data_IF_612644621095
#
_entry.id   IF_612644621095
#
_cell.length_a   1.000
_cell.length_b   1.000
_cell.length_c   1.000
_cell.angle_alpha   90.00
_cell.angle_beta   90.00
_cell.angle_gamma   90.00
#
_symmetry.space_group_name_H-M   'P 1'
#
loop_
_entity.id
_entity.type
_entity.pdbx_description
1 polymer ?
#
# COMPACT_ATOMS: atom_id res chain seq x y z
N UNK A 1 6.14 46.68 -13.56
CA UNK A 1 7.30 46.11 -12.86
C UNK A 1 7.84 45.05 -13.51
N UNK A 2 6.40 43.57 -13.17
CA UNK A 2 6.95 42.10 -13.67
C UNK A 2 6.99 41.69 -14.91
N UNK A 3 6.41 42.72 -15.69
CA UNK A 3 6.02 42.64 -17.34
C UNK A 3 8.24 42.82 -18.13
N UNK A 4 8.67 43.23 -16.87
CA UNK A 4 10.23 43.74 -17.59
C UNK A 4 10.88 42.72 -17.17
N UNK A 5 10.49 41.60 -15.75
CA UNK A 5 10.99 40.80 -15.30
C UNK A 5 10.76 39.35 -15.72
N UNK A 6 9.52 38.68 -16.22
CA UNK A 6 9.28 37.67 -16.80
C UNK A 6 10.02 37.47 -18.17
N UNK A 7 10.01 38.86 -19.26
CA UNK A 7 10.36 39.05 -20.21
C UNK A 7 11.65 38.91 -20.36
N UNK A 8 12.55 39.77 -18.80
CA UNK A 8 14.14 39.28 -19.23
C UNK A 8 14.97 38.45 -18.79
N UNK A 9 13.82 37.18 -18.06
CA UNK A 9 14.18 36.12 -17.85
C UNK A 9 14.33 35.18 -19.23
N UNK A 10 13.13 35.44 -19.94
CA UNK A 10 13.44 35.14 -21.20
C UNK A 10 14.19 35.49 -22.20
N UNK A 11 14.93 36.59 -22.23
CA UNK A 11 15.83 36.95 -22.91
C UNK A 11 17.01 36.55 -21.97
N UNK A 12 17.13 36.02 -21.07
CA UNK A 12 18.69 35.58 -20.40
C UNK A 12 18.50 33.98 -20.67
N UNK A 13 17.40 33.27 -20.56
CA UNK A 13 17.43 31.92 -20.55
C UNK A 13 16.97 31.75 -21.79
N UNK A 14 16.75 32.13 -22.74
CA UNK A 14 16.30 31.54 -24.61
C UNK A 14 17.37 30.64 -24.69
N UNK A 15 18.65 31.44 -25.00
CA UNK A 15 19.72 30.80 -24.86
C UNK A 15 20.88 30.36 -24.47
N UNK A 16 20.06 29.61 -23.12
CA UNK A 16 20.94 28.71 -22.21
C UNK A 16 20.70 27.00 -22.27
N UNK A 17 22.01 26.58 -22.29
CA UNK A 17 22.31 25.39 -22.87
C UNK A 17 21.23 24.16 -22.30
N UNK A 18 21.92 24.70 -20.67
CA UNK A 18 20.94 23.57 -19.69
C UNK A 18 19.48 23.50 -19.66
N UNK A 19 18.76 24.63 -20.30
CA UNK A 19 17.21 24.91 -20.52
C UNK A 19 16.84 24.12 -21.66
N UNK A 20 17.87 23.89 -22.60
CA UNK A 20 17.39 23.77 -24.12
C UNK A 20 17.62 21.81 -23.74
N UNK A 21 18.35 21.81 -23.15
CA UNK A 21 18.76 19.94 -23.01
C UNK A 21 17.79 19.63 -21.64
N UNK A 22 17.55 20.35 -21.00
CA UNK A 22 16.39 19.44 -20.06
C UNK A 22 15.14 19.25 -20.90
N UNK A 23 14.91 20.32 -21.59
CA UNK A 23 13.32 20.74 -23.00
C UNK A 23 13.59 19.63 -24.04
N UNK A 24 14.64 19.21 -24.12
CA UNK A 24 14.91 18.06 -25.16
C UNK A 24 15.04 16.54 -24.27
N UNK A 25 15.38 16.26 -22.99
CA UNK A 25 15.01 15.57 -22.04
C UNK A 25 13.37 14.60 -21.96
N UNK A 26 13.36 16.12 -21.28
CA UNK A 26 11.59 15.94 -21.25
C UNK A 26 10.45 15.89 -22.12
N UNK A 27 11.02 16.33 -23.15
CA UNK A 27 10.25 15.97 -24.93
C UNK A 27 10.31 14.20 -25.24
N UNK A 28 11.15 13.31 -24.55
CA UNK A 28 11.36 11.61 -24.42
C UNK A 28 10.48 11.21 -23.92
N UNK A 29 10.62 11.59 -22.15
CA UNK A 29 9.97 10.42 -21.44
C UNK A 29 9.58 11.74 -20.34
N UNK A 30 9.42 11.18 -19.01
CA UNK A 30 9.50 11.77 -17.95
C UNK A 30 10.87 11.02 -17.04
N UNK A 31 11.40 12.00 -16.09
CA UNK A 31 12.82 12.00 -15.57
C UNK A 31 12.44 11.97 -14.19
N UNK A 32 13.54 11.10 -13.41
CA UNK A 32 13.57 12.21 -12.06
C UNK A 32 14.43 13.14 -11.71
N UNK A 33 13.90 14.30 -10.89
CA UNK A 33 14.50 15.32 -10.76
C UNK A 33 16.44 15.02 -10.64
N UNK A 34 16.90 13.52 -9.71
CA UNK A 34 18.05 13.77 -9.24
C UNK A 34 18.76 12.97 -10.57
N UNK A 35 18.24 12.56 -11.66
CA UNK A 35 18.88 11.93 -12.95
C UNK A 35 19.32 12.90 -13.91
N UNK A 36 18.21 14.30 -14.15
CA UNK A 36 18.82 15.09 -14.51
C UNK A 36 19.45 16.30 -13.71
N UNK A 37 19.44 16.38 -13.10
CA UNK A 37 20.58 16.99 -11.71
C UNK A 37 21.61 16.60 -12.14
N UNK A 38 22.08 15.37 -11.96
CA UNK A 38 23.25 14.67 -12.04
C UNK A 38 23.95 14.60 -13.79
N UNK A 39 22.88 14.82 -14.80
CA UNK A 39 23.17 14.99 -16.22
C UNK A 39 23.89 15.98 -16.78
N UNK A 40 23.10 17.25 -16.27
CA UNK A 40 22.84 18.71 -16.19
C UNK A 40 24.29 19.53 -15.82
N UNK A 41 24.29 19.28 -14.42
CA UNK A 41 25.33 19.62 -13.71
C UNK A 41 26.22 18.60 -13.46
N UNK A 42 27.63 19.26 -12.67
CA UNK A 42 28.46 19.16 -12.09
C UNK A 42 28.23 17.97 -10.57
N UNK A 43 28.56 16.79 -10.36
CA UNK A 43 28.21 16.26 -9.34
C UNK A 43 28.49 17.02 -7.91
N UNK A 44 27.32 17.39 -7.10
CA UNK A 44 27.21 18.55 -5.94
C UNK A 44 26.21 18.13 -5.24
N UNK A 45 26.13 18.20 -4.12
CA UNK A 45 25.07 17.85 -3.03
C UNK A 45 24.33 18.98 -3.50
N UNK A 46 24.69 19.91 -4.34
CA UNK A 46 23.49 21.13 -4.56
C UNK A 46 22.67 20.78 -5.75
N UNK A 47 23.32 20.16 -6.73
CA UNK A 47 22.91 20.17 -7.95
C UNK A 47 21.14 19.73 -8.49
N UNK A 48 20.71 19.15 -7.74
CA UNK A 48 19.05 19.23 -7.88
C UNK A 48 18.26 20.25 -7.31
N UNK A 49 18.95 21.25 -6.46
CA UNK A 49 18.56 22.71 -5.79
C UNK A 49 18.98 23.47 -7.13
N UNK A 50 19.94 23.09 -7.83
CA UNK A 50 20.02 24.18 -8.90
C UNK A 50 19.27 24.09 -10.13
N UNK A 51 18.70 22.40 -10.14
CA UNK A 51 17.71 21.88 -11.31
C UNK A 51 16.44 22.76 -10.86
N UNK A 52 15.97 23.12 -9.42
CA UNK A 52 14.67 23.06 -9.27
C UNK A 52 14.63 25.15 -9.40
N UNK A 53 15.61 25.97 -8.82
CA UNK A 53 15.98 26.97 -9.52
C UNK A 53 15.61 27.21 -10.62
N UNK A 54 16.34 26.43 -11.50
CA UNK A 54 16.41 26.56 -12.97
C UNK A 54 14.65 26.32 -13.81
N UNK A 55 14.37 25.87 -13.19
CA UNK A 55 12.90 25.21 -13.50
C UNK A 55 11.67 26.44 -13.28
N UNK A 56 12.19 26.80 -12.04
CA UNK A 56 11.11 28.02 -11.02
C UNK A 56 11.57 29.03 -12.43
N UNK A 57 12.60 29.80 -12.42
CA UNK A 57 12.97 30.77 -13.70
C UNK A 57 12.70 30.59 -15.18
N UNK A 58 12.59 29.10 -15.55
CA UNK A 58 11.88 29.12 -16.95
C UNK A 58 10.73 28.73 -16.91
N UNK A 59 10.17 28.48 -16.29
CA UNK A 59 8.86 28.68 -15.84
C UNK A 59 7.79 30.02 -15.66
N UNK A 60 8.66 30.79 -15.61
CA UNK A 60 8.44 32.29 -15.27
C UNK A 60 8.46 33.42 -16.70
N UNK A 61 9.28 32.85 -17.02
CA UNK A 61 10.54 32.97 -18.68
C UNK A 61 9.29 32.93 -19.40
N UNK A 62 8.67 34.25 -20.23
CA UNK A 62 8.13 34.23 -21.17
C UNK A 62 8.26 35.58 -21.84
N UNK A 63 8.12 35.65 -22.95
CA UNK A 63 8.26 36.88 -23.73
C UNK A 63 7.18 37.85 -23.65
N UNK A 64 6.00 37.11 -23.32
CA UNK A 64 4.42 38.23 -23.10
C UNK A 64 3.83 37.44 -22.49
N UNK A 65 2.29 38.19 -22.10
CA UNK A 65 1.64 37.71 -21.36
C UNK A 65 0.55 36.43 -22.03
N UNK A 66 0.46 36.61 -23.24
CA UNK A 66 -0.20 35.50 -24.36
C UNK A 66 0.95 34.62 -24.38
N UNK A 67 1.95 34.49 -24.22
CA UNK A 67 3.22 33.54 -25.17
C UNK A 67 3.34 32.68 -23.85
N UNK A 68 3.34 31.14 -24.12
CA UNK A 68 4.34 30.02 -23.16
C UNK A 68 5.18 30.26 -22.52
N UNK A 69 5.38 30.41 -21.59
CA UNK A 69 6.80 29.86 -20.70
C UNK A 69 7.81 29.24 -21.66
N UNK A 70 9.58 29.52 -21.45
CA UNK A 70 10.15 28.10 -21.86
C UNK A 70 10.20 26.83 -21.74
N UNK A 71 10.08 26.71 -20.44
CA UNK A 71 9.50 25.71 -19.82
C UNK A 71 8.37 25.15 -19.00
N UNK A 72 6.91 24.55 -19.67
CA UNK A 72 5.94 24.37 -19.18
C UNK A 72 5.96 23.06 -18.46
N UNK A 73 6.64 23.34 -17.21
CA UNK A 73 7.40 22.09 -16.56
C UNK A 73 5.68 21.38 -15.79
N UNK A 74 5.83 20.07 -15.77
CA UNK A 74 4.66 19.45 -15.42
C UNK A 74 4.79 18.58 -14.59
N UNK A 75 4.31 18.45 -13.51
CA UNK A 75 4.80 17.05 -12.11
C UNK A 75 3.54 16.22 -12.78
N UNK A 76 4.90 14.91 -12.24
CA UNK A 76 3.72 13.64 -12.48
C UNK A 76 4.16 12.79 -11.34
N UNK A 77 2.94 12.63 -10.06
CA UNK A 77 3.28 12.03 -8.95
C UNK A 77 2.23 10.86 -9.13
N UNK A 78 2.71 9.50 -8.63
CA UNK A 78 2.13 8.47 -9.16
C UNK A 78 2.29 7.47 -7.14
N UNK A 79 1.09 7.67 -6.77
CA UNK A 79 1.04 7.11 -5.48
C UNK A 79 0.09 5.72 -5.28
N UNK A 80 0.27 4.47 -5.11
CA UNK A 80 -0.32 3.94 -4.76
C UNK A 80 -0.77 3.06 -3.34
N UNK A 81 -1.66 3.38 -2.59
CA UNK A 81 -2.34 3.12 -1.14
C UNK A 81 -1.82 1.62 -0.81
N UNK A 82 -1.44 1.16 0.28
CA UNK A 82 -1.01 -0.24 0.80
C UNK A 82 -2.03 -0.87 0.23
N UNK A 83 -1.39 -1.87 -0.26
CA UNK A 83 -2.50 -3.01 -0.18
C UNK A 83 -2.84 -4.19 0.74
N UNK A 84 -1.86 -3.80 1.91
CA UNK A 84 -2.01 -5.07 2.96
C UNK A 84 -0.21 -5.01 3.54
N UNK A 85 -0.25 -5.97 4.16
CA UNK A 85 0.98 -6.52 5.07
C UNK A 85 1.09 -8.22 4.40
N UNK A 86 2.46 -8.14 3.70
CA UNK A 86 2.71 -9.50 3.25
C UNK A 86 4.06 -9.86 3.70
N UNK A 87 4.36 -11.28 4.34
CA UNK A 87 5.65 -11.56 5.03
C UNK A 87 6.16 -13.13 4.93
N UNK A 88 7.20 -12.99 4.29
CA UNK A 88 8.02 -14.00 4.23
C UNK A 88 8.62 -14.78 5.37
N UNK A 89 7.71 -15.56 6.27
CA UNK A 89 8.53 -15.96 7.38
C UNK A 89 9.80 -16.75 7.38
N UNK A 90 10.00 -17.40 6.33
CA UNK A 90 11.39 -18.13 5.96
C UNK A 90 12.62 -17.51 6.48
N UNK A 91 12.41 -17.21 7.47
CA UNK A 91 13.70 -16.31 7.88
C UNK A 91 15.16 -17.18 7.59
N UNK A 92 14.86 -18.63 8.19
CA UNK A 92 16.32 -19.02 7.58
C UNK A 92 16.61 -19.69 6.04
N UNK A 93 15.65 -18.75 5.25
CA UNK A 93 16.60 -18.98 4.18
C UNK A 93 16.77 -17.52 3.18
N UNK A 94 16.58 -16.39 4.03
CA UNK A 94 17.21 -15.57 4.06
C UNK A 94 18.99 -14.99 4.36
N UNK A 95 19.45 -14.32 3.93
CA UNK A 95 20.85 -13.69 4.18
C UNK A 95 20.81 -13.16 5.79
N UNK A 96 19.99 -12.12 5.89
CA UNK A 96 20.13 -11.50 7.12
C UNK A 96 19.20 -12.68 8.09
N UNK A 97 19.34 -13.95 8.08
CA UNK A 97 18.33 -14.24 9.13
C UNK A 97 16.74 -13.84 9.67
N UNK A 98 16.14 -12.67 8.67
CA UNK A 98 15.14 -12.47 9.35
C UNK A 98 14.00 -12.43 8.55
N UNK A 99 12.73 -12.11 8.93
CA UNK A 99 11.53 -12.34 8.10
C UNK A 99 11.22 -11.45 7.21
N UNK A 100 11.10 -11.25 6.07
CA UNK A 100 10.64 -10.16 5.31
C UNK A 100 9.27 -9.46 5.27
N UNK A 101 9.29 -8.49 5.11
CA UNK A 101 7.49 -7.90 4.91
C UNK A 101 7.66 -7.02 3.81
N UNK A 102 6.39 -7.08 2.97
CA UNK A 102 6.44 -6.29 1.92
C UNK A 102 5.07 -5.89 1.92
N UNK A 103 4.66 -4.47 1.79
CA UNK A 103 3.69 -3.73 1.69
C UNK A 103 2.89 -3.42 0.29
N UNK A 104 3.83 -4.60 -0.62
CA UNK A 104 2.92 -4.13 -1.93
C UNK A 104 2.89 -6.34 -2.03
N UNK A 105 1.84 -6.93 -2.67
CA UNK A 105 1.36 -8.15 -3.04
C UNK A 105 2.14 -8.46 -3.51
N UNK A 106 2.65 -9.84 -2.98
CA UNK A 106 4.32 -10.67 -3.87
C UNK A 106 3.57 -12.22 -2.96
N UNK A 107 3.16 -12.86 -4.24
CA UNK A 107 2.96 -14.45 -3.64
C UNK A 107 4.29 -15.18 -3.62
N UNK A 108 4.90 -15.07 -3.59
CA UNK A 108 6.64 -15.79 -3.46
C UNK A 108 7.59 -14.57 -2.97
N UNK A 109 8.44 -15.00 -2.08
CA UNK A 109 9.69 -14.05 -1.71
C UNK A 109 10.77 -13.84 -2.98
N UNK A 110 10.99 -12.80 -3.65
CA UNK A 110 12.15 -12.80 -4.18
C UNK A 110 13.48 -13.07 -3.58
N UNK A 111 13.80 -13.24 -2.35
CA UNK A 111 14.70 -13.22 -2.13
C UNK A 111 15.42 -14.77 -1.74
N UNK A 112 14.21 -15.90 -1.86
CA UNK A 112 14.43 -17.55 -1.19
C UNK A 112 12.74 -18.12 -1.52
N UNK A 113 12.14 -18.01 -2.74
CA UNK A 113 10.97 -18.23 -3.00
C UNK A 113 10.06 -18.82 -2.63
N UNK A 114 10.26 -18.44 -0.97
CA UNK A 114 8.99 -19.23 -0.50
C UNK A 114 7.75 -18.42 -0.62
N UNK A 115 6.49 -18.97 -0.29
CA UNK A 115 5.60 -18.78 0.23
C UNK A 115 5.17 -17.29 0.66
N UNK A 116 4.72 -15.89 0.37
CA UNK A 116 4.21 -14.99 1.25
C UNK A 116 2.82 -15.18 2.00
N UNK A 117 2.53 -15.08 2.91
CA UNK A 117 1.36 -14.98 3.85
C UNK A 117 0.70 -13.35 4.23
N UNK A 118 -0.45 -13.04 3.92
CA UNK A 118 -1.05 -11.86 4.47
C UNK A 118 -1.37 -11.88 6.12
N UNK A 119 -1.16 -10.50 6.69
CA UNK A 119 -1.29 -10.62 8.00
C UNK A 119 -2.01 -9.71 8.19
N UNK A 120 -2.84 -9.93 9.36
CA UNK A 120 -3.49 -8.54 10.13
C UNK A 120 -3.29 -8.65 11.33
N UNK A 121 -3.59 -7.54 12.31
CA UNK A 121 -2.97 -7.49 13.60
C UNK A 121 -4.22 -7.06 15.02
N UNK A 122 -4.24 -7.33 15.77
CA UNK A 122 -5.14 -7.25 17.04
C UNK A 122 -4.71 -5.75 17.39
N UNK A 123 -4.97 -4.67 17.48
CA UNK A 123 -5.23 -3.06 17.96
C UNK A 123 -5.18 -3.07 19.10
N UNK A 124 -5.27 -4.03 20.01
CA UNK A 124 -5.31 -4.11 21.00
C UNK A 124 -3.76 -4.49 21.85
N UNK A 125 -3.79 -5.90 21.77
CA UNK A 125 -2.14 -6.42 21.77
C UNK A 125 -1.05 -6.51 20.71
N UNK A 126 -1.34 -6.83 19.62
CA UNK A 126 -0.51 -6.74 18.22
C UNK A 126 -0.30 -8.14 18.13
N UNK A 127 -1.02 -8.81 18.60
CA UNK A 127 -1.18 -10.20 18.09
C UNK A 127 -1.53 -10.16 16.36
N UNK A 128 -0.61 -11.46 16.15
CA UNK A 128 -0.38 -11.25 14.45
C UNK A 128 -1.32 -12.99 14.08
N UNK A 129 -1.76 -12.21 12.84
CA UNK A 129 -3.03 -13.84 12.13
C UNK A 129 -2.26 -13.55 10.92
N UNK A 130 -2.30 -14.88 10.35
CA UNK A 130 -2.15 -14.92 9.23
C UNK A 130 -3.95 -14.72 8.48
N UNK A 131 -4.12 -14.47 7.65
CA UNK A 131 -5.71 -13.79 6.85
C UNK A 131 -5.21 -14.17 5.17
N UNK A 132 -6.74 -14.63 5.02
CA UNK A 132 -6.26 -15.31 3.49
C UNK A 132 -7.69 -16.09 3.21
N UNK A 133 -7.73 -16.48 1.94
CA UNK A 133 -8.36 -17.14 1.47
C UNK A 133 -8.30 -18.60 2.15
N UNK A 134 -9.01 -19.74 2.60
CA UNK A 134 -8.64 -20.74 3.19
C UNK A 134 -9.47 -21.39 2.06
N UNK A 135 -8.77 -22.49 1.13
CA UNK A 135 -9.40 -23.30 0.03
C UNK A 135 -8.51 -24.87 0.05
N UNK A 136 -9.27 -25.63 -0.76
CA UNK A 136 -8.99 -27.04 -1.14
C UNK A 136 -8.45 -27.22 -1.97
N UNK A 137 -6.67 -27.77 -2.90
CA UNK A 137 -6.58 -27.89 -3.91
C UNK A 137 -6.06 -29.19 -3.86
N UNK A 138 -6.51 -29.64 -5.14
CA UNK A 138 -5.76 -31.65 -5.26
C UNK A 138 -4.34 -31.06 -6.04
N UNK A 139 -4.00 -31.89 -5.19
CA UNK A 139 -2.14 -31.92 -5.71
C UNK A 139 -1.99 -33.49 -6.42
N UNK A 140 -1.81 -33.48 -7.60
CA UNK A 140 -1.52 -34.95 -8.25
C UNK A 140 0.41 -35.06 -8.07
N UNK A 141 -0.06 -36.13 -7.52
CA UNK A 141 1.88 -36.42 -7.17
C UNK A 141 1.96 -37.63 -7.47
N UNK A 142 2.50 -38.49 -8.40
CA UNK A 142 3.39 -39.60 -9.18
C UNK A 142 1.76 -40.31 -9.13
N UNK A 143 1.04 -39.68 -9.68
CA UNK A 143 -0.52 -40.52 -9.93
C UNK A 143 -1.38 -40.54 -9.14
N UNK A 144 -1.00 -40.34 -7.85
CA UNK A 144 -1.83 -40.07 -6.63
C UNK A 144 -2.45 -38.78 -6.46
N UNK A 145 -3.84 -38.74 -6.38
CA UNK A 145 -4.80 -37.50 -6.08
C UNK A 145 -4.59 -36.75 -4.25
N UNK A 146 -3.68 -35.91 -4.12
CA UNK A 146 -4.25 -35.35 -2.51
C UNK A 146 -4.86 -34.41 -2.65
N UNK A 147 -5.79 -34.41 -1.55
CA UNK A 147 -6.35 -32.92 -1.19
C UNK A 147 -5.59 -32.70 0.16
N UNK A 148 -5.26 -31.06 -0.41
CA UNK A 148 -4.71 -30.18 0.58
C UNK A 148 -5.33 -28.74 0.93
N UNK A 149 -5.25 -28.38 1.78
CA UNK A 149 -5.52 -27.18 2.11
C UNK A 149 -3.94 -25.88 1.93
N UNK A 150 -4.60 -25.00 1.15
CA UNK A 150 -3.63 -23.80 0.92
C UNK A 150 -4.63 -22.55 1.74
N UNK A 151 -3.77 -20.95 2.60
CA UNK A 151 -3.44 -20.15 2.56
C UNK A 151 -3.78 -19.51 1.21
N UNK A 152 -4.33 -18.78 0.52
CA UNK A 152 -4.37 -17.57 -0.12
C UNK A 152 -4.25 -16.58 -0.49
N UNK A 153 -3.45 -15.45 -0.58
CA UNK A 153 -3.71 -14.06 -0.05
C UNK A 153 -5.06 -13.46 -0.63
N UNK A 154 -6.17 -12.10 0.02
CA UNK A 154 -6.92 -12.31 -0.40
C UNK A 154 -6.86 -10.93 -1.74
N UNK A 155 -7.50 -11.79 -2.87
CA UNK A 155 -7.47 -10.90 -4.33
C UNK A 155 -8.65 -9.71 -4.29
N UNK A 156 -9.77 -10.14 -3.91
CA UNK A 156 -10.61 -9.51 -3.82
C UNK A 156 -11.79 -9.86 -3.06
N UNK A 157 -12.07 -9.25 -1.73
CA UNK A 157 -13.72 -9.49 -0.67
C UNK A 157 -14.72 -10.09 -1.83
N UNK A 158 -14.91 -9.75 -2.80
CA UNK A 158 -16.20 -10.18 -3.47
C UNK A 158 -16.07 -11.56 -4.33
N UNK A 159 -14.71 -12.02 -4.31
CA UNK A 159 -14.80 -13.18 -5.10
C UNK A 159 -14.91 -14.67 -3.80
N UNK A 160 -15.49 -14.02 -3.04
CA UNK A 160 -15.41 -15.35 -2.08
C UNK A 160 -16.92 -16.23 -2.12
N UNK A 161 -16.98 -17.53 -2.11
CA UNK A 161 -17.87 -18.32 -2.46
C UNK A 161 -17.70 -19.46 -1.59
N UNK A 162 -18.74 -19.98 -1.53
CA UNK A 162 -18.83 -21.55 -0.73
C UNK A 162 -17.88 -22.56 -0.25
N UNK A 163 -16.69 -22.64 -1.51
CA UNK A 163 -15.70 -23.19 -1.24
C UNK A 163 -14.22 -22.20 -0.75
N UNK A 164 -14.61 -21.39 -0.47
CA UNK A 164 -13.59 -20.21 -0.91
C UNK A 164 -13.94 -19.24 0.20
N UNK A 165 -13.57 -19.82 1.71
CA UNK A 165 -13.86 -19.00 3.22
C UNK A 165 -12.44 -18.10 3.67
N UNK A 166 -12.88 -16.95 3.66
CA UNK A 166 -12.00 -15.97 4.23
C UNK A 166 -11.74 -16.25 5.90
N UNK A 167 -10.54 -16.56 5.78
CA UNK A 167 -9.96 -16.91 7.20
C UNK A 167 -8.59 -16.32 7.96
N UNK A 168 -9.14 -16.39 9.47
CA UNK A 168 -8.03 -15.77 10.23
C UNK A 168 -7.12 -17.23 10.96
N UNK A 169 -6.15 -16.76 11.26
CA UNK A 169 -5.32 -17.91 11.97
C UNK A 169 -4.07 -17.03 12.94
N UNK A 170 -4.71 -16.82 14.38
CA UNK A 170 -3.58 -16.93 15.14
C UNK A 170 -2.13 -17.36 14.83
N UNK A 171 -1.08 -16.24 14.84
CA UNK A 171 0.24 -17.41 14.54
C UNK A 171 0.67 -17.51 15.78
N UNK A 172 0.71 -18.40 16.29
CA UNK A 172 1.38 -19.80 17.27
C UNK A 172 0.18 -20.61 18.24
N UNK A 173 0.39 -21.11 19.43
CA UNK A 173 0.40 -21.96 19.68
C UNK A 173 -0.96 -21.31 21.32
N UNK A 174 -0.15 -20.56 21.60
CA UNK A 174 -1.04 -19.95 22.93
C UNK A 174 -2.29 -18.69 22.42
N UNK A 175 -3.48 -19.43 22.71
CA UNK A 175 -4.58 -18.33 22.42
C UNK A 175 -5.47 -18.10 24.32
N UNK A 176 -6.06 -17.38 24.63
CA UNK A 176 -6.37 -17.56 25.96
C UNK A 176 -8.20 -17.83 25.90
N UNK A 177 -8.85 -19.30 26.51
CA UNK A 177 -9.49 -19.58 27.06
C UNK A 177 -11.02 -18.44 27.19
N UNK A 178 -11.48 -17.90 26.44
CA UNK A 178 -12.52 -17.08 26.76
C UNK A 178 -13.71 -17.61 27.49
N UNK A 179 -13.63 -17.04 28.41
CA UNK A 179 -14.90 -17.44 29.45
C UNK A 179 -16.13 -16.49 28.33
N UNK A 180 -17.48 -17.68 28.16
CA UNK A 180 -18.65 -17.23 27.10
C UNK A 180 -19.72 -16.72 28.61
N UNK A 181 -19.28 -16.68 29.59
CA UNK A 181 -20.42 -16.16 30.91
C UNK A 181 -20.24 -14.62 31.01
N UNK A 182 -19.27 -13.92 30.14
CA UNK A 182 -19.10 -12.45 29.91
C UNK A 182 -19.73 -12.00 28.56
N UNK A 183 -20.84 -12.53 28.18
CA UNK A 183 -20.79 -12.10 26.52
C UNK A 183 -22.26 -11.15 26.93
N UNK A 184 -22.04 -10.02 26.64
CA UNK A 184 -23.11 -8.75 26.26
C UNK A 184 -23.70 -8.76 25.24
N UNK A 185 -25.94 -8.93 25.58
CA UNK A 185 -26.45 -8.71 24.84
C UNK A 185 -26.18 -7.72 23.93
N UNK A 186 -26.49 -8.34 23.08
CA UNK A 186 -26.26 -7.33 21.84
C UNK A 186 -25.40 -7.63 20.64
N UNK A 187 -24.20 -8.53 20.92
CA UNK A 187 -22.88 -8.08 20.36
C UNK A 187 -23.00 -10.03 19.02
N UNK A 188 -22.49 -9.57 17.75
CA UNK A 188 -22.75 -10.75 16.89
C UNK A 188 -22.10 -11.72 17.43
N UNK A 189 -22.27 -13.27 18.07
CA UNK A 189 -21.70 -13.90 18.70
C UNK A 189 -21.08 -14.54 17.90
N UNK A 190 -20.11 -14.43 18.07
CA UNK A 190 -18.54 -15.33 17.09
C UNK A 190 -18.65 -16.51 18.17
N UNK A 191 -18.70 -17.46 17.80
CA UNK A 191 -18.88 -18.99 18.34
C UNK A 191 -17.18 -18.70 18.84
N UNK A 192 -16.72 -18.16 20.09
CA UNK A 192 -15.27 -18.31 20.36
C UNK A 192 -15.25 -19.50 21.48
N UNK A 193 -15.95 -20.81 20.96
CA UNK A 193 -15.77 -21.99 21.73
C UNK A 193 -14.61 -22.40 21.56
N UNK A 194 -14.14 -21.96 22.88
CA UNK A 194 -11.86 -22.00 22.75
C UNK A 194 -12.11 -23.37 22.38
N UNK A 195 -11.30 -23.68 21.46
CA UNK A 195 -9.64 -24.20 21.42
C UNK A 195 -9.71 -25.61 21.09
N UNK A 196 -9.83 -26.01 20.25
CA UNK A 196 -8.52 -27.19 20.21
C UNK A 196 -8.42 -27.43 18.48
N UNK A 197 -8.82 -26.60 17.12
CA UNK A 197 -8.24 -27.16 15.73
C UNK A 197 -6.61 -26.52 15.69
N UNK A 198 -5.96 -26.85 16.28
CA UNK A 198 -4.41 -26.67 16.33
C UNK A 198 -4.40 -26.97 15.04
N UNK A 199 -3.68 -26.05 13.88
CA UNK A 199 -3.06 -25.63 12.44
C UNK A 199 -2.02 -26.00 12.70
N UNK A 200 -1.37 -26.72 11.51
CA UNK A 200 -0.12 -26.19 11.09
C UNK A 200 0.14 -25.86 9.75
N UNK A 201 0.83 -24.71 9.50
CA UNK A 201 0.90 -24.18 8.16
C UNK A 201 2.46 -24.75 7.77
N UNK A 202 2.99 -24.57 6.50
CA UNK A 202 4.32 -24.84 6.02
C UNK A 202 4.65 -23.04 5.28
N UNK A 203 5.34 -22.54 6.08
CA UNK A 203 5.66 -20.84 5.47
C UNK A 203 6.37 -21.24 4.44
N UNK A 204 7.15 -22.24 3.50
CA UNK A 204 7.38 -22.50 2.27
C UNK A 204 6.32 -22.40 1.34
N UNK A 205 5.29 -22.82 1.60
CA UNK A 205 4.47 -23.58 0.34
C UNK A 205 2.58 -22.84 0.88
N UNK A 206 2.79 -22.30 1.95
CA UNK A 206 1.41 -22.18 3.04
C UNK A 206 0.37 -23.06 2.53
N UNK A 207 0.70 -24.45 2.29
CA UNK A 207 0.21 -25.37 3.12
C UNK A 207 -0.34 -25.62 3.89
N UNK A 208 -1.94 -25.50 5.07
CA UNK A 208 -2.25 -26.12 5.84
C UNK A 208 -3.07 -26.92 6.25
N UNK A 209 -3.02 -27.40 7.15
CA UNK A 209 -3.39 -28.64 8.07
C UNK A 209 -4.26 -28.79 8.83
N UNK A 210 -5.23 -29.38 9.74
CA UNK A 210 -5.43 -29.88 10.92
C UNK A 210 -4.49 -30.77 11.50
N UNK A 211 -3.65 -30.19 12.90
CA UNK A 211 -3.23 -31.20 13.71
C UNK A 211 -1.88 -30.49 13.91
N UNK A 212 -0.78 -31.27 13.92
CA UNK A 212 0.41 -30.58 14.11
C UNK A 212 1.53 -31.02 13.21
N UNK A 213 0.88 -31.96 12.19
CA UNK A 213 1.88 -32.42 10.96
C UNK A 213 1.44 -31.42 9.98
N UNK A 214 2.04 -30.92 9.22
CA UNK A 214 1.82 -30.38 7.89
C UNK A 214 1.64 -31.59 6.30
N UNK A 215 0.65 -31.42 5.79
CA UNK A 215 0.45 -32.39 4.58
C UNK A 215 1.01 -31.96 3.13
N UNK A 216 2.12 -30.79 3.54
CA UNK A 216 2.86 -30.56 2.16
C UNK A 216 3.65 -31.94 1.37
N UNK A 217 3.79 -31.19 0.27
CA UNK A 217 4.97 -32.48 -0.39
C UNK A 217 6.68 -31.25 0.08
N UNK A 218 6.86 -30.22 0.83
CA UNK A 218 7.88 -30.07 0.68
C UNK A 218 9.00 -30.72 1.64
N UNK A 219 8.69 -31.83 2.06
CA UNK A 219 9.49 -33.44 2.71
C UNK A 219 10.74 -32.11 3.93
N UNK A 220 11.64 -32.63 3.78
CA UNK A 220 12.88 -32.26 4.51
C UNK A 220 13.03 -30.68 4.57
N UNK A 221 12.53 -30.18 3.57
CA UNK A 221 12.74 -28.60 3.35
C UNK A 221 11.63 -27.88 4.10
N UNK A 222 10.26 -28.65 4.34
CA UNK A 222 9.78 -27.81 5.38
C UNK A 222 9.35 -27.26 6.64
N UNK A 223 8.88 -25.67 6.49
CA UNK A 223 9.32 -24.78 7.48
C UNK A 223 8.16 -24.22 7.97
N UNK A 224 7.80 -25.36 9.44
CA UNK A 224 6.31 -25.39 9.72
C UNK A 224 6.28 -24.72 10.94
N UNK A 225 4.72 -23.94 11.36
CA UNK A 225 4.37 -23.23 12.06
C UNK A 225 3.08 -23.71 12.84
N UNK A 226 2.67 -23.32 14.21
CA UNK A 226 1.59 -23.80 14.62
C UNK A 226 0.61 -22.33 14.57
N UNK A 227 -0.60 -22.60 14.30
CA UNK A 227 -1.89 -21.83 14.00
C UNK A 227 -2.54 -21.93 15.29
N UNK A 228 -4.05 -21.19 15.41
CA UNK A 228 -5.23 -21.17 16.06
C UNK A 228 -5.58 -20.49 14.96
N UNK A 229 -7.25 -21.24 14.69
CA UNK A 229 -8.27 -20.85 13.61
C UNK A 229 -9.06 -20.06 14.15
N UNK A 230 -9.73 -18.79 13.73
CA UNK A 230 -10.69 -18.24 13.89
C UNK A 230 -11.69 -18.49 13.07
N UNK A 231 -13.05 -18.87 13.71
CA UNK A 231 -14.21 -19.43 13.14
C UNK A 231 -15.01 -17.83 12.98
N UNK A 232 -15.18 -17.73 11.75
CA UNK A 232 -16.12 -16.37 11.39
C UNK A 232 -17.32 -16.87 11.07
N UNK A 233 -18.65 -16.21 11.99
CA UNK A 233 -19.95 -16.54 11.32
C UNK A 233 -20.56 -16.20 10.06
N UNK A 234 -19.60 -14.40 9.77
CA UNK A 234 -19.62 -14.29 8.27
C UNK A 234 -18.42 -13.72 7.56
N UNK A 235 -18.26 -13.03 6.42
CA UNK A 235 -17.19 -12.24 5.88
C UNK A 235 -16.84 -11.43 6.54
N UNK A 236 -16.60 -11.21 7.72
CA UNK A 236 -16.15 -9.55 8.54
C UNK A 236 -14.92 -10.13 9.13
N UNK A 237 -14.23 -8.78 9.51
CA UNK A 237 -12.99 -8.89 10.32
C UNK A 237 -13.70 -9.28 11.87
N UNK A 238 -12.51 -10.27 12.33
CA UNK A 238 -12.71 -10.86 13.77
C UNK A 238 -13.08 -9.60 14.87
N UNK A 239 -14.14 -9.93 15.35
CA UNK A 239 -14.45 -9.33 16.63
C UNK A 239 -13.79 -9.26 18.01
N UNK A 240 -13.26 -10.67 18.24
CA UNK A 240 -12.24 -10.87 19.27
C UNK A 240 -11.45 -11.20 19.06
N UNK A 241 -9.85 -10.95 19.78
CA UNK A 241 -8.80 -11.48 19.63
C UNK A 241 -8.57 -12.88 20.73
N UNK A 242 -8.45 -13.64 20.38
CA UNK A 242 -8.21 -14.83 20.55
C UNK A 242 -6.81 -15.23 21.47
N UNK A 243 -6.17 -14.17 20.57
CA UNK A 243 -4.52 -13.93 21.72
C UNK A 243 -4.61 -13.03 22.80
N UNK A 244 -5.60 -12.15 22.92
CA UNK A 244 -5.49 -11.37 24.46
C UNK A 244 -7.03 -11.30 25.14
N UNK A 245 -8.13 -11.94 24.30
CA UNK A 245 -9.32 -11.63 25.23
C UNK A 245 -9.98 -10.65 24.62
N UNK A 246 -9.77 -9.78 24.19
CA UNK A 246 -10.05 -8.23 23.64
C UNK A 246 -11.30 -8.28 22.87
N UNK A 247 -12.22 -7.65 22.56
CA UNK A 247 -13.56 -7.58 21.82
C UNK A 247 -14.21 -5.96 21.32
N UNK A 248 -14.94 -6.47 20.35
CA UNK A 248 -14.96 -4.80 19.78
C UNK A 248 -16.35 -5.15 18.89
N UNK A 249 -17.31 -4.18 19.35
CA UNK A 249 -18.15 -4.13 17.98
C UNK A 249 -17.79 -3.71 16.30
N UNK A 250 -16.76 -3.18 16.20
CA UNK A 250 -16.53 -2.64 15.40
C UNK A 250 -15.55 -3.43 14.64
N UNK A 251 -15.23 -4.32 14.83
CA UNK A 251 -13.84 -5.34 14.43
C UNK A 251 -12.41 -4.88 15.92
N UNK A 252 -11.84 -5.86 15.81
CA UNK A 252 -10.29 -5.54 16.67
C UNK A 252 -9.21 -6.21 15.98
N UNK A 253 -9.81 -7.23 14.57
CA UNK A 253 -8.22 -8.11 14.05
C UNK A 253 -8.46 -7.19 12.49
N UNK A 254 -7.15 -6.45 12.25
CA UNK A 254 -7.60 -5.66 11.00
C UNK A 254 -6.21 -5.87 10.09
N UNK A 255 -6.67 -6.06 9.14
CA UNK A 255 -5.60 -6.01 7.83
C UNK A 255 -5.01 -4.68 7.55
N UNK A 256 -3.37 -4.57 7.11
CA UNK A 256 -2.75 -3.31 7.12
C UNK A 256 -3.47 -2.34 6.01
N UNK A 257 -4.57 -3.00 5.50
CA UNK A 257 -5.37 -2.07 3.98
C UNK A 257 -5.99 -0.86 4.62
N UNK A 258 -5.24 0.16 3.74
CA UNK A 258 -5.55 1.79 4.04
C UNK A 258 -6.49 2.25 3.56
N UNK A 259 -7.36 1.28 2.02
CA UNK A 259 -7.73 1.51 1.39
C UNK A 259 -7.46 2.38 -0.06
N UNK A 260 -8.02 2.71 -1.26
CA UNK A 260 -7.61 3.26 -1.91
C UNK A 260 -7.70 4.69 -1.61
N UNK A 261 -8.57 5.49 -0.82
CA UNK A 261 -9.42 6.72 -0.82
C UNK A 261 -8.67 7.50 0.30
N UNK A 262 -8.44 7.39 1.76
CA UNK A 262 -7.69 7.86 2.51
C UNK A 262 -6.83 8.48 2.24
N UNK A 263 -5.97 7.56 1.98
CA UNK A 263 -4.17 7.51 1.96
C UNK A 263 -3.69 9.14 0.54
N UNK A 264 -5.16 8.52 -0.60
CA UNK A 264 -5.26 9.28 -1.71
C UNK A 264 -5.51 11.13 -1.12
N UNK A 265 -6.78 11.15 -0.42
CA UNK A 265 -7.05 12.45 0.15
C UNK A 265 -5.93 13.15 0.55
N UNK A 266 -5.45 12.45 1.58
CA UNK A 266 -4.05 13.17 2.40
C UNK A 266 -2.82 13.55 1.63
N UNK A 267 -2.99 12.95 0.69
CA UNK A 267 -1.69 13.19 -0.23
C UNK A 267 -2.33 14.30 -1.06
N UNK A 268 -3.38 14.24 -1.57
CA UNK A 268 -3.69 15.28 -2.63
C UNK A 268 -4.34 16.72 -1.57
N UNK A 269 -4.75 16.66 -0.35
CA UNK A 269 -4.81 17.44 0.88
C UNK A 269 -3.51 18.41 0.66
N UNK A 270 -2.56 17.69 1.24
CA UNK A 270 -1.01 18.04 2.00
C UNK A 270 -0.47 18.58 0.46
N UNK A 271 -0.33 18.13 -0.46
CA UNK A 271 0.13 18.72 -1.65
C UNK A 271 0.09 20.12 -2.29
N UNK A 272 -1.77 20.11 -2.23
CA UNK A 272 -2.48 21.07 -2.11
C UNK A 272 -2.11 22.10 -1.31
N UNK A 273 -2.15 22.21 -0.25
CA UNK A 273 -1.38 23.50 1.07
C UNK A 273 -0.21 23.49 0.57
N UNK A 274 0.59 22.59 -0.03
CA UNK A 274 2.48 22.87 -0.37
C UNK A 274 2.35 24.17 -1.86
N UNK A 275 1.18 23.99 -2.29
CA UNK A 275 1.30 24.76 -3.94
C UNK A 275 1.20 26.03 -3.40
N UNK A 276 1.86 26.92 -3.79
CA UNK A 276 1.55 28.66 -3.88
C UNK A 276 0.66 29.00 -4.62
N UNK A 277 0.15 29.74 -3.79
CA UNK A 277 -1.24 30.77 -4.41
C UNK A 277 -0.96 31.28 -5.83
N UNK A 278 -2.05 31.61 -6.49
CA UNK A 278 -1.20 32.49 -7.95
C UNK A 278 -1.25 33.83 -7.64
N UNK A 279 -0.12 33.92 -8.00
CA UNK A 279 0.22 35.64 -7.93
C UNK A 279 0.04 36.62 -8.22
N UNK A 280 -1.16 37.21 -8.15
CA UNK A 280 -2.09 38.58 -8.80
C UNK A 280 -2.91 38.12 -9.46
N UNK A 281 -4.03 38.96 -9.84
CA UNK A 281 -4.76 38.69 -11.20
C UNK A 281 -6.45 38.09 -10.45
N UNK A 282 -6.93 38.12 -11.36
CA UNK A 282 -9.00 37.78 -11.46
C UNK A 282 -8.79 35.95 -10.74
N UNK A 283 -7.62 35.26 -10.92
CA UNK A 283 -7.35 33.76 -10.14
C UNK A 283 -6.91 33.81 -9.08
N UNK A 284 -6.50 34.86 -8.66
CA UNK A 284 -5.71 35.01 -7.02
C UNK A 284 -6.92 35.20 -6.31
N UNK A 285 -7.91 35.40 -7.11
CA UNK A 285 -9.44 35.69 -5.80
C UNK A 285 -10.11 34.69 -5.77
N UNK A 286 -10.14 33.99 -6.95
CA UNK A 286 -10.30 32.10 -6.82
C UNK A 286 -10.67 31.16 -5.71
N UNK A 287 -11.29 30.90 -5.27
CA UNK A 287 -11.06 29.57 -3.92
C UNK A 287 -9.58 28.97 -4.00
N UNK A 288 -9.34 29.27 -2.75
CA UNK A 288 -7.68 28.52 -2.28
C UNK A 288 -6.64 29.26 -3.19
N UNK A 289 -6.88 30.58 -3.16
CA UNK A 289 -5.71 31.66 -3.87
C UNK A 289 -5.33 31.48 -4.92
N UNK A 290 -5.98 30.68 -6.05
CA UNK A 290 -6.21 30.18 -7.41
C UNK A 290 -5.40 28.76 -7.57
N UNK A 291 -5.02 28.03 -6.61
CA UNK A 291 -4.16 27.20 -6.98
C UNK A 291 -5.02 25.92 -7.39
N UNK A 292 -4.25 25.26 -8.37
CA UNK A 292 -4.85 24.36 -9.26
C UNK A 292 -4.15 22.85 -9.15
N UNK A 293 -4.73 21.84 -9.29
CA UNK A 293 -4.29 20.92 -8.69
C UNK A 293 -5.85 19.98 -9.25
N UNK A 294 -4.65 18.76 -10.10
CA UNK A 294 -6.11 17.75 -10.85
C UNK A 294 -5.72 16.54 -10.43
N UNK A 295 -6.57 15.70 -9.71
CA UNK A 295 -6.65 14.21 -8.87
C UNK A 295 -7.26 13.48 -9.85
N UNK A 296 -6.44 12.38 -10.04
CA UNK A 296 -7.61 11.16 -10.94
C UNK A 296 -7.64 9.84 -9.80
N UNK A 297 -8.98 9.47 -9.93
CA UNK A 297 -9.22 7.88 -9.51
C UNK A 297 -9.13 7.07 -10.57
N UNK A 298 -9.25 5.85 -10.58
CA UNK A 298 -9.11 4.77 -11.49
C UNK A 298 -10.82 4.58 -11.06
N UNK A 299 -11.75 4.72 -10.06
CA UNK A 299 -13.18 4.54 -9.68
C UNK A 299 -13.37 6.33 -9.72
N UNK A 300 -14.26 6.43 -10.87
CA UNK A 300 -15.40 7.90 -10.85
C UNK A 300 -15.91 8.00 -9.81
N UNK A 301 -16.49 7.19 -8.44
CA UNK A 301 -16.85 7.50 -7.50
C UNK A 301 -16.58 7.97 -6.49
N UNK A 302 -14.90 7.29 -6.38
CA UNK A 302 -14.34 8.10 -5.48
C UNK A 302 -13.23 9.01 -5.70
N UNK A 303 -12.95 9.67 -6.97
CA UNK A 303 -12.87 11.07 -7.92
C UNK A 303 -13.64 12.04 -6.83
N UNK A 304 -15.06 11.90 -6.62
CA UNK A 304 -15.90 12.68 -6.68
C UNK A 304 -15.94 12.89 -5.14
N UNK A 305 -15.53 11.77 -4.34
CA UNK A 305 -15.06 12.02 -2.64
C UNK A 305 -14.01 13.17 -2.38
N UNK A 306 -13.68 13.35 -3.04
CA UNK A 306 -12.15 14.10 -2.92
C UNK A 306 -12.97 15.82 -2.43
N UNK A 307 -13.89 16.21 -3.57
CA UNK A 307 -13.86 18.03 -2.93
C UNK A 307 -14.18 18.53 -2.21
N UNK A 308 -15.29 18.00 -1.36
CA UNK A 308 -16.13 18.24 -0.06
C UNK A 308 -14.67 18.44 0.84
N UNK A 309 -13.42 17.60 1.02
CA UNK A 309 -12.54 17.49 1.95
C UNK A 309 -11.77 19.38 1.56
N UNK A 310 -11.54 19.25 0.34
CA UNK A 310 -10.80 20.60 -0.37
C UNK A 310 -11.64 21.76 -0.19
N UNK A 311 -12.80 21.83 0.29
CA UNK A 311 -13.61 22.90 0.60
C UNK A 311 -13.30 23.64 2.16
N UNK A 312 -12.76 23.02 2.43
CA UNK A 312 -12.30 23.17 4.14
C UNK A 312 -10.99 23.76 4.91
N UNK A 313 -10.26 23.92 2.81
CA UNK A 313 -8.73 24.24 3.30
C UNK A 313 -8.38 25.12 2.41
#
# INVERSE_FOLDING_TARGET
MRRSVDAFLYEVLRGDTAVHTLRDRLAQRPYLVQELANELFDPSPLASNTLIQLVDLAVRARPDATSLPLLPARYHVFARALEGAFVCFNARAHTDQQPHVFLQRHETCPDCGSGVAEIATCTRCGAVYLVGEYSSQVSEDHGTKRRTHRLSQLTSEFALDAERSKAYFLLGDQAIEVDEDETVVGEPLENLQAANDRYTICLRCLTIAPGATCTCTCGGSAVTQRLRRVDLKQHSEPHTCIGCGARSTAGIVFRFFTGQDAPVSVLATALYQQLPAQPDGEDSQLPGGGRKLLVFSDSRQDAAFFAPYLKRT
#
